data_IF_026117162755
#
_entry.id   IF_026117162755
#
_cell.length_a   1.000
_cell.length_b   1.000
_cell.length_c   1.000
_cell.angle_alpha   90.00
_cell.angle_beta   90.00
_cell.angle_gamma   90.00
#
_symmetry.space_group_name_H-M   'P 1'
#
loop_
_entity.id
_entity.type
_entity.pdbx_description
1 polymer ?
#
# COMPACT_ATOMS: atom_id res chain seq x y z
N UNK A 1 -41.72 73.17 -25.28
CA UNK A 1 -41.30 71.81 -24.15
C UNK A 1 -40.93 70.79 -24.66
N UNK A 2 -39.61 70.57 -24.59
CA UNK A 2 -38.84 69.27 -24.32
C UNK A 2 -39.59 67.98 -24.28
N UNK A 3 -39.65 67.00 -25.46
CA UNK A 3 -40.11 65.67 -25.01
C UNK A 3 -38.75 64.94 -24.58
N UNK A 4 -38.66 63.99 -23.64
CA UNK A 4 -37.80 63.39 -23.38
C UNK A 4 -38.05 61.96 -23.30
N UNK A 5 -37.66 61.74 -24.46
CA UNK A 5 -37.83 60.23 -24.99
C UNK A 5 -36.65 59.18 -23.86
N UNK A 6 -37.59 58.41 -22.96
CA UNK A 6 -37.02 57.26 -21.89
C UNK A 6 -36.94 56.48 -23.08
N UNK A 7 -35.47 56.03 -23.38
CA UNK A 7 -35.30 54.58 -23.99
C UNK A 7 -34.23 53.80 -22.17
N UNK A 8 -35.17 52.69 -22.31
CA UNK A 8 -34.70 51.60 -21.37
C UNK A 8 -34.03 50.73 -22.27
N UNK A 9 -32.89 50.87 -22.28
CA UNK A 9 -31.54 50.33 -22.10
C UNK A 9 -31.89 48.65 -21.66
N UNK A 10 -32.12 48.13 -21.85
CA UNK A 10 -32.70 46.50 -21.38
C UNK A 10 -31.05 46.09 -21.44
N UNK A 11 -30.26 46.14 -20.78
CA UNK A 11 -28.98 45.12 -20.33
C UNK A 11 -29.57 43.76 -20.18
N UNK A 12 -29.11 43.05 -21.27
CA UNK A 12 -28.86 41.83 -21.03
C UNK A 12 -27.58 41.29 -20.10
N UNK A 13 -27.40 41.30 -19.03
CA UNK A 13 -26.60 40.91 -18.53
C UNK A 13 -26.62 38.70 -18.90
N UNK A 14 -25.98 38.42 -20.14
CA UNK A 14 -25.23 37.57 -20.32
C UNK A 14 -23.89 37.16 -19.33
N UNK A 15 -24.71 36.46 -18.33
CA UNK A 15 -23.48 35.47 -17.09
C UNK A 15 -22.99 34.53 -18.20
N UNK A 16 -22.05 34.91 -18.86
CA UNK A 16 -20.96 33.74 -19.28
C UNK A 16 -20.83 32.75 -17.67
N UNK A 17 -21.68 32.14 -17.27
CA UNK A 17 -21.27 30.84 -16.25
C UNK A 17 -20.26 30.09 -17.34
N UNK A 18 -18.95 30.13 -17.53
CA UNK A 18 -18.19 29.15 -18.15
C UNK A 18 -18.41 28.16 -17.12
N UNK A 19 -18.79 27.25 -17.58
CA UNK A 19 -18.45 25.64 -16.90
C UNK A 19 -17.16 25.42 -17.32
N UNK A 20 -16.56 25.47 -16.81
CA UNK A 20 -15.11 25.09 -16.62
C UNK A 20 -14.97 23.37 -16.85
N UNK A 21 -14.76 22.92 -17.78
CA UNK A 21 -14.80 21.62 -17.89
C UNK A 21 -13.59 20.89 -18.76
N UNK A 22 -13.51 19.80 -18.02
CA UNK A 22 -11.90 19.31 -18.48
C UNK A 22 -12.10 18.31 -18.98
N UNK A 23 -11.98 17.78 -20.28
CA UNK A 23 -11.75 16.59 -20.53
C UNK A 23 -10.78 15.86 -20.92
N UNK A 24 -10.84 14.29 -20.32
CA UNK A 24 -9.22 14.02 -20.95
C UNK A 24 -9.18 12.51 -21.41
N UNK A 25 -8.72 11.67 -21.29
CA UNK A 25 -8.32 9.86 -22.06
C UNK A 25 -7.55 9.66 -20.97
N UNK A 26 -7.86 8.09 -20.64
CA UNK A 26 -6.60 7.51 -20.08
C UNK A 26 -6.75 6.26 -21.17
N UNK A 27 -5.06 6.53 -22.08
CA UNK A 27 -4.39 5.47 -22.94
C UNK A 27 -3.78 4.14 -22.77
N UNK A 28 -4.29 2.99 -21.89
CA UNK A 28 -3.90 2.15 -21.48
C UNK A 28 -3.05 1.33 -22.32
N UNK A 29 -1.82 0.54 -22.23
CA UNK A 29 -0.63 -0.18 -22.81
C UNK A 29 -1.53 -1.70 -23.01
N UNK A 30 -1.10 -2.54 -23.89
CA UNK A 30 -1.74 -3.83 -24.53
C UNK A 30 -1.52 -4.88 -23.41
N UNK A 31 -2.48 -5.52 -23.30
CA UNK A 31 -2.24 -6.53 -21.40
C UNK A 31 -3.32 -5.97 -20.38
N UNK A 32 -3.58 -4.66 -20.23
CA UNK A 32 -3.88 -3.89 -19.16
C UNK A 32 -5.26 -4.27 -19.06
N UNK A 33 -6.30 -4.70 -18.13
CA UNK A 33 -7.67 -5.10 -17.87
C UNK A 33 -8.13 -5.54 -16.87
N UNK A 34 -7.43 -4.82 -15.65
CA UNK A 34 -7.87 -4.37 -14.21
C UNK A 34 -7.70 -3.12 -14.05
N UNK A 35 -9.03 -3.02 -12.88
CA UNK A 35 -9.31 -1.44 -12.95
C UNK A 35 -8.22 -1.14 -11.82
N UNK A 36 -7.84 -0.03 -11.96
CA UNK A 36 -6.79 0.84 -11.94
C UNK A 36 -6.47 2.31 -10.85
N UNK A 37 -5.87 2.61 -10.49
CA UNK A 37 -5.64 3.84 -9.72
C UNK A 37 -5.11 4.66 -10.19
N UNK A 38 -5.66 5.96 -10.76
CA UNK A 38 -5.17 6.72 -11.67
C UNK A 38 -5.24 8.22 -11.09
N UNK A 39 -3.49 8.72 -10.78
CA UNK A 39 -3.57 10.09 -10.11
C UNK A 39 -3.86 11.16 -11.53
N UNK A 40 -4.02 12.42 -11.38
CA UNK A 40 -4.02 13.26 -12.05
C UNK A 40 -3.34 14.91 -11.27
N UNK A 41 -2.53 15.34 -11.78
CA UNK A 41 -1.90 16.86 -11.22
C UNK A 41 -3.05 17.97 -11.58
N UNK A 42 -3.17 18.37 -10.18
CA UNK A 42 -4.57 19.59 -10.42
C UNK A 42 -4.12 20.59 -11.59
N UNK A 43 -2.96 20.47 -11.44
CA UNK A 43 -2.03 21.91 -12.21
C UNK A 43 -2.30 21.30 -13.74
N UNK A 44 -2.21 20.28 -13.81
CA UNK A 44 -2.07 19.63 -15.66
C UNK A 44 -3.55 19.91 -15.97
N UNK A 45 -4.88 19.91 -15.30
CA UNK A 45 -5.76 20.04 -15.69
C UNK A 45 -6.40 21.35 -15.43
N UNK A 46 -5.21 22.27 -15.35
CA UNK A 46 -5.86 23.93 -15.35
C UNK A 46 -6.98 24.30 -14.14
N UNK A 47 -6.67 23.76 -12.94
CA UNK A 47 -7.62 23.81 -11.42
C UNK A 47 -6.28 24.56 -10.69
N UNK A 48 -6.30 26.42 -11.13
CA UNK A 48 -5.05 26.62 -10.24
C UNK A 48 -5.50 26.66 -8.70
N UNK A 49 -6.70 26.41 -8.25
CA UNK A 49 -6.84 27.31 -6.84
C UNK A 49 -7.74 25.90 -6.50
N UNK A 50 -7.22 25.59 -5.45
CA UNK A 50 -8.31 24.29 -4.43
C UNK A 50 -9.49 24.86 -3.73
N UNK A 51 -9.67 26.12 -3.79
CA UNK A 51 -11.23 26.72 -3.40
C UNK A 51 -12.29 26.19 -4.11
N UNK A 52 -13.01 25.54 -3.85
CA UNK A 52 -14.27 25.11 -4.12
C UNK A 52 -14.17 23.79 -4.87
N UNK A 53 -13.51 22.47 -4.15
CA UNK A 53 -13.53 21.48 -4.37
C UNK A 53 -14.42 20.72 -4.41
N UNK A 54 -15.37 21.25 -3.40
CA UNK A 54 -16.46 20.60 -3.09
C UNK A 54 -17.69 20.47 -4.40
N UNK A 55 -17.64 21.34 -5.20
CA UNK A 55 -18.25 21.90 -5.98
C UNK A 55 -17.80 20.77 -7.41
N UNK A 56 -16.67 19.70 -7.75
CA UNK A 56 -16.18 19.37 -8.40
C UNK A 56 -16.71 17.82 -8.62
N UNK A 57 -17.00 17.25 -9.91
CA UNK A 57 -17.53 16.19 -10.11
C UNK A 57 -16.40 15.43 -11.47
N UNK A 58 -16.39 14.30 -11.01
CA UNK A 58 -15.83 13.70 -12.34
C UNK A 58 -16.97 12.37 -12.55
N UNK A 59 -16.82 12.31 -14.28
CA UNK A 59 -18.21 11.73 -14.80
C UNK A 59 -17.23 11.20 -15.98
N UNK A 60 -17.73 10.12 -16.38
CA UNK A 60 -17.65 9.15 -17.77
C UNK A 60 -18.79 8.79 -18.33
N UNK A 61 -18.98 9.26 -19.76
CA UNK A 61 -20.20 8.57 -20.06
C UNK A 61 -22.07 9.44 -19.96
N UNK A 62 -21.61 10.27 -19.12
CA UNK A 62 -22.47 10.53 -18.43
C UNK A 62 -22.82 10.32 -16.76
N UNK A 63 -22.01 9.65 -16.44
CA UNK A 63 -21.77 8.67 -14.63
C UNK A 63 -20.88 9.01 -14.17
N UNK A 64 -21.50 9.38 -12.75
CA UNK A 64 -20.38 10.48 -11.62
C UNK A 64 -19.35 8.87 -11.09
N UNK A 65 -18.24 9.12 -11.11
CA UNK A 65 -17.37 8.41 -10.46
C UNK A 65 -16.82 8.98 -9.55
N UNK A 66 -16.85 7.90 -8.77
CA UNK A 66 -16.45 8.46 -7.37
C UNK A 66 -14.50 9.18 -7.49
N UNK A 67 -14.27 9.75 -6.67
CA UNK A 67 -12.51 10.78 -6.94
C UNK A 67 -12.52 11.00 -5.90
N UNK A 68 -10.99 11.64 -5.57
CA UNK A 68 -10.71 12.08 -4.45
C UNK A 68 -9.50 12.50 -4.51
N UNK A 69 -9.18 14.03 -3.94
CA UNK A 69 -8.23 14.85 -3.35
C UNK A 69 -7.19 14.69 -2.43
N UNK A 70 -5.88 14.33 -3.15
CA UNK A 70 -4.78 14.50 -2.15
C UNK A 70 -4.19 15.53 -2.39
N UNK A 71 -4.92 16.43 -1.38
CA UNK A 71 -4.31 17.76 -0.92
C UNK A 71 -3.14 18.51 -0.95
N UNK A 72 -2.36 17.40 -0.06
CA UNK A 72 -0.74 18.14 0.50
C UNK A 72 -0.17 17.23 -1.22
N UNK A 73 -0.31 16.13 -2.01
CA UNK A 73 0.19 16.06 -3.09
C UNK A 73 -0.23 17.30 -4.22
N UNK A 74 -1.25 17.60 -4.04
CA UNK A 74 -2.00 18.11 -5.27
C UNK A 74 -2.80 17.54 -5.84
N UNK A 75 -2.76 16.01 -6.35
CA UNK A 75 -3.40 15.33 -6.85
C UNK A 75 -4.96 14.92 -6.84
N UNK A 76 -5.87 14.59 -7.92
CA UNK A 76 -6.95 13.95 -8.01
C UNK A 76 -6.61 12.01 -8.59
N UNK A 77 -7.28 11.86 -7.43
CA UNK A 77 -7.60 10.30 -7.50
C UNK A 77 -8.61 9.67 -7.62
N UNK A 78 -8.58 8.94 -8.87
CA UNK A 78 -10.34 7.97 -9.12
C UNK A 78 -9.75 6.68 -9.99
N UNK A 79 -10.57 5.25 -9.33
CA UNK A 79 -9.90 4.23 -10.32
C UNK A 79 -10.81 3.81 -11.56
N UNK A 80 -9.80 3.90 -12.81
CA UNK A 80 -9.95 3.67 -14.00
C UNK A 80 -10.52 2.40 -14.09
N UNK A 81 -12.01 1.97 -14.75
CA UNK A 81 -12.19 0.97 -15.26
C UNK A 81 -11.65 0.69 -16.86
N UNK A 82 -10.82 0.08 -16.91
CA UNK A 82 -9.97 -0.81 -18.11
C UNK A 82 -11.09 -1.10 -19.28
N UNK A 83 -12.24 -1.31 -19.32
CA UNK A 83 -13.30 -1.49 -20.10
C UNK A 83 -14.07 -0.11 -20.00
N UNK A 84 -13.49 0.87 -19.71
CA UNK A 84 -14.10 2.69 -20.44
C UNK A 84 -13.30 3.35 -21.10
N UNK A 85 -13.55 2.96 -22.32
CA UNK A 85 -12.89 3.58 -23.36
C UNK A 85 -13.34 5.19 -23.85
N UNK A 86 -14.25 5.87 -23.03
CA UNK A 86 -14.83 6.93 -22.88
C UNK A 86 -13.64 7.91 -22.53
N UNK A 87 -14.47 9.11 -22.56
CA UNK A 87 -13.52 9.96 -22.18
C UNK A 87 -14.32 10.12 -20.44
N UNK A 88 -13.20 11.29 -19.92
CA UNK A 88 -13.34 11.60 -18.40
C UNK A 88 -13.93 13.47 -18.28
N UNK A 89 -14.76 13.77 -17.44
CA UNK A 89 -15.05 15.18 -17.67
C UNK A 89 -15.15 15.50 -16.20
N UNK A 90 -14.43 16.58 -15.53
CA UNK A 90 -14.32 17.19 -14.52
C UNK A 90 -15.05 18.69 -14.64
N UNK A 91 -16.41 18.37 -14.28
CA UNK A 91 -17.20 19.74 -14.10
C UNK A 91 -17.44 20.28 -12.96
N UNK A 92 -17.90 21.67 -12.72
CA UNK A 92 -18.14 22.25 -11.57
C UNK A 92 -19.78 22.06 -11.32
N UNK A 93 -20.15 21.23 -10.22
CA UNK A 93 -21.95 20.89 -9.73
C UNK A 93 -22.07 22.06 -8.34
N UNK A 94 -23.13 22.38 -8.84
CA UNK A 94 -24.13 23.43 -7.64
C UNK A 94 -23.96 22.39 -6.16
N UNK A 95 -23.99 20.95 -5.94
CA UNK A 95 -24.10 20.32 -4.86
C UNK A 95 -23.34 19.52 -4.62
N UNK A 96 -22.64 19.07 -3.85
CA UNK A 96 -22.05 18.18 -3.24
C UNK A 96 -22.70 16.32 -3.45
N UNK A 97 -22.90 15.95 -4.30
CA UNK A 97 -23.83 14.21 -3.51
C UNK A 97 -22.67 13.69 -3.05
N UNK A 98 -22.56 13.64 -1.66
CA UNK A 98 -22.05 12.50 -0.62
C UNK A 98 -21.70 11.06 -1.44
N UNK A 99 -21.04 10.80 -2.15
CA UNK A 99 -20.67 8.95 -2.43
C UNK A 99 -20.87 8.19 -1.45
N UNK A 100 -22.21 7.52 -1.70
CA UNK A 100 -22.17 6.23 -1.15
C UNK A 100 -20.92 5.47 -1.00
N UNK A 101 -20.35 5.27 -0.48
CA UNK A 101 -18.85 4.40 -0.94
C UNK A 101 -17.86 4.71 -0.31
N UNK A 102 -16.48 3.84 -0.56
CA UNK A 102 -15.19 4.45 -0.36
C UNK A 102 -14.89 3.13 1.35
N UNK A 103 -13.58 4.03 1.75
CA UNK A 103 -12.75 3.36 2.50
C UNK A 103 -13.08 4.25 4.11
N UNK A 104 -13.34 3.69 4.84
CA UNK A 104 -13.32 4.58 6.43
C UNK A 104 -12.32 4.30 7.33
N UNK A 105 -11.37 5.11 7.37
CA UNK A 105 -10.47 5.31 8.37
C UNK A 105 -11.02 5.41 10.37
N UNK A 106 -10.59 4.13 11.13
CA UNK A 106 -10.92 4.65 12.84
C UNK A 106 -10.17 4.16 13.25
N UNK A 107 -9.72 5.10 14.10
CA UNK A 107 -8.73 5.10 15.01
C UNK A 107 -9.63 4.40 16.66
N UNK A 108 -8.98 3.52 17.22
CA UNK A 108 -9.58 2.71 18.11
C UNK A 108 -8.25 2.08 19.35
N UNK A 109 -7.81 2.32 20.46
CA UNK A 109 -7.48 1.38 21.38
C UNK A 109 -5.79 0.78 21.07
N UNK A 110 -4.92 1.79 20.22
CA UNK A 110 -4.12 1.22 19.51
C UNK A 110 -4.08 0.63 17.88
N UNK A 111 -5.07 0.50 17.67
CA UNK A 111 -5.22 0.27 16.16
C UNK A 111 -6.25 1.47 14.84
N UNK A 112 -5.35 1.53 13.97
CA UNK A 112 -5.90 2.26 12.70
C UNK A 112 -6.45 1.50 11.76
N UNK A 113 -7.80 1.62 11.43
CA UNK A 113 -8.31 0.44 10.90
C UNK A 113 -9.17 0.90 9.68
N UNK A 114 -8.39 0.48 8.62
CA UNK A 114 -9.18 0.47 6.76
C UNK A 114 -10.45 -0.07 6.77
N UNK A 115 -11.56 0.31 6.70
CA UNK A 115 -12.78 -0.37 6.90
C UNK A 115 -13.65 -0.11 5.54
N UNK A 116 -14.27 -0.89 4.43
CA UNK A 116 -14.92 -1.58 3.61
C UNK A 116 -16.53 -1.55 4.13
N UNK A 117 -17.80 -0.83 4.13
CA UNK A 117 -18.63 -1.92 4.83
C UNK A 117 -18.60 -1.69 6.28
N UNK A 118 -18.49 -2.92 6.73
CA UNK A 118 -18.35 -3.73 8.14
C UNK A 118 -17.41 -4.54 8.19
N UNK A 119 -16.31 -4.17 6.81
CA UNK A 119 -15.07 -5.16 7.05
C UNK A 119 -13.59 -4.37 7.16
N UNK A 120 -13.01 -4.37 8.58
CA UNK A 120 -11.82 -4.13 8.74
C UNK A 120 -10.84 -4.49 7.82
N UNK A 121 -10.61 -4.10 6.21
CA UNK A 121 -10.06 -5.10 5.38
C UNK A 121 -8.66 -4.64 5.96
N UNK A 122 -8.02 -3.74 6.31
CA UNK A 122 -6.43 -3.44 7.32
C UNK A 122 -6.38 -2.65 8.78
N UNK A 123 -5.88 -3.73 9.49
CA UNK A 123 -5.47 -3.05 10.36
C UNK A 123 -4.04 -2.57 10.66
N UNK A 124 -3.16 -1.35 11.02
CA UNK A 124 -2.30 -0.59 11.44
C UNK A 124 -2.38 -0.87 13.00
N UNK A 125 -1.17 -1.57 13.74
CA UNK A 125 -0.95 -1.76 15.05
C UNK A 125 -0.19 -0.78 15.70
N UNK A 126 -0.89 0.87 15.88
CA UNK A 126 0.36 1.93 16.52
C UNK A 126 0.28 1.28 17.78
N UNK A 127 -0.52 0.80 18.68
CA UNK A 127 -0.12 0.80 19.86
C UNK A 127 0.46 -0.84 20.27
N UNK A 128 1.36 -0.43 21.49
CA UNK A 128 2.23 -1.69 21.93
C UNK A 128 1.57 -2.79 22.16
N UNK A 129 1.66 -3.86 21.32
CA UNK A 129 1.30 -5.55 21.60
C UNK A 129 2.21 -6.36 22.05
N UNK A 130 2.09 -6.37 23.29
CA UNK A 130 2.88 -7.30 23.91
C UNK A 130 3.25 -8.67 23.69
N UNK A 131 4.00 -9.42 24.44
CA UNK A 131 3.94 -10.97 24.20
C UNK A 131 3.32 -11.89 24.46
N UNK A 132 2.83 -13.01 24.11
CA UNK A 132 1.71 -13.78 24.89
C UNK A 132 2.64 -14.00 26.10
N UNK A 133 1.51 -14.74 27.39
CA UNK A 133 1.87 -15.16 28.42
C UNK A 133 2.83 -16.52 28.66
N UNK A 134 3.93 -15.95 29.43
CA UNK A 134 4.69 -16.69 29.63
C UNK A 134 5.75 -17.01 28.46
N UNK A 135 6.29 -15.68 27.73
CA UNK A 135 6.88 -15.46 26.27
C UNK A 135 7.38 -14.31 26.51
N UNK A 136 8.86 -14.39 26.51
CA UNK A 136 9.79 -13.15 27.04
C UNK A 136 9.08 -11.31 26.93
N UNK A 137 8.80 -10.97 27.18
CA UNK A 137 8.54 -8.94 27.11
C UNK A 137 9.44 -8.63 25.92
N UNK A 138 10.26 -9.36 25.69
CA UNK A 138 11.43 -8.77 24.20
C UNK A 138 10.81 -8.80 23.03
N UNK A 139 9.87 -9.52 22.81
CA UNK A 139 9.12 -9.44 21.84
C UNK A 139 8.14 -8.54 21.40
N UNK A 140 7.87 -7.39 22.68
CA UNK A 140 6.77 -6.56 22.38
C UNK A 140 7.10 -5.61 21.18
N UNK A 141 6.17 -4.91 20.44
CA UNK A 141 6.24 -4.46 19.27
C UNK A 141 5.42 -3.35 19.25
N UNK A 142 5.11 -2.35 17.81
CA UNK A 142 3.80 -1.39 17.53
C UNK A 142 4.85 -1.10 15.69
N UNK A 143 3.89 -0.76 15.54
CA UNK A 143 4.60 -0.14 13.76
C UNK A 143 4.40 -1.32 12.88
N UNK A 144 3.17 -2.46 12.25
CA UNK A 144 3.25 -3.34 11.56
C UNK A 144 1.36 -3.60 11.59
N UNK A 145 1.27 -4.12 10.20
CA UNK A 145 -0.02 -4.35 9.57
C UNK A 145 -0.42 -6.11 10.25
N UNK A 146 -1.74 -5.72 11.37
CA UNK A 146 -2.05 -6.78 11.33
C UNK A 146 -3.46 -6.91 12.09
N UNK A 147 -4.87 -7.51 11.77
CA UNK A 147 -4.96 -8.42 10.92
C UNK A 147 -4.72 -7.64 9.44
N UNK A 148 -4.47 -8.41 8.34
CA UNK A 148 -4.73 -8.30 7.23
C UNK A 148 -6.16 -9.67 6.60
N UNK A 149 -7.14 -8.87 6.01
CA UNK A 149 -8.52 -9.53 6.16
C UNK A 149 -8.76 -9.41 4.45
N UNK A 150 -9.29 -10.95 3.93
CA UNK A 150 -9.30 -11.25 2.77
C UNK A 150 -11.02 -10.07 2.27
N UNK A 151 -11.38 -10.60 1.52
CA UNK A 151 -12.88 -9.45 1.05
C UNK A 151 -14.01 -9.77 1.88
N UNK A 152 -14.11 -11.14 2.07
CA UNK A 152 -15.04 -11.68 2.91
C UNK A 152 -14.95 -11.85 4.53
N UNK A 153 -13.58 -11.29 4.80
CA UNK A 153 -13.18 -11.02 6.20
C UNK A 153 -12.69 -12.07 6.63
N UNK A 154 -11.92 -12.80 6.23
CA UNK A 154 -10.99 -14.60 6.87
C UNK A 154 -9.84 -13.49 6.62
N UNK A 155 -9.15 -14.14 7.73
CA UNK A 155 -8.00 -13.44 8.82
C UNK A 155 -6.57 -14.18 7.74
N UNK A 156 -5.74 -13.38 7.16
CA UNK A 156 -4.78 -13.84 6.18
C UNK A 156 -3.18 -13.86 6.96
N UNK A 157 -3.40 -12.85 7.48
CA UNK A 157 -2.15 -12.48 8.14
C UNK A 157 -1.73 -13.62 9.96
N UNK A 158 -0.89 -13.62 10.82
CA UNK A 158 -0.60 -13.79 11.93
C UNK A 158 0.31 -13.42 12.42
N UNK A 159 0.83 -12.50 13.46
CA UNK A 159 1.64 -12.61 14.66
C UNK A 159 1.93 -13.54 15.51
N UNK A 160 3.11 -13.19 16.37
CA UNK A 160 3.37 -13.96 17.37
C UNK A 160 3.33 -15.91 17.04
N UNK A 161 3.55 -15.94 15.79
CA UNK A 161 3.36 -17.74 15.96
C UNK A 161 4.61 -18.56 16.93
N UNK A 162 4.01 -19.37 18.22
CA UNK A 162 4.85 -20.21 18.55
C UNK A 162 6.61 -20.60 18.27
N UNK A 163 6.44 -21.03 17.23
CA UNK A 163 7.89 -21.14 16.73
C UNK A 163 8.27 -19.83 15.97
N UNK A 164 8.35 -18.79 15.89
CA UNK A 164 8.65 -17.28 15.84
C UNK A 164 7.99 -15.87 16.27
N UNK A 165 8.22 -16.01 17.55
CA UNK A 165 7.15 -14.84 17.96
C UNK A 165 7.55 -13.38 17.52
N UNK A 166 8.68 -12.87 16.84
CA UNK A 166 9.36 -12.21 16.32
C UNK A 166 8.12 -11.70 15.36
N UNK A 167 7.67 -12.64 14.78
CA UNK A 167 6.38 -12.38 13.40
C UNK A 167 5.48 -11.17 13.66
N UNK A 168 5.35 -10.77 12.81
CA UNK A 168 4.02 -9.07 12.87
C UNK A 168 3.48 -9.36 11.76
N UNK A 169 2.96 -9.80 10.90
CA UNK A 169 1.50 -9.77 10.18
C UNK A 169 2.42 -9.00 8.68
N UNK A 170 2.00 -8.21 8.48
CA UNK A 170 3.13 -7.34 7.51
C UNK A 170 4.45 -6.40 7.97
N UNK A 171 5.10 -6.11 7.73
CA UNK A 171 5.98 -5.52 8.24
C UNK A 171 7.94 -5.87 7.26
N UNK A 172 8.78 -4.55 7.21
CA UNK A 172 9.96 -4.83 6.87
C UNK A 172 10.97 -5.25 7.66
N UNK A 173 11.63 -6.16 7.49
CA UNK A 173 11.98 -7.28 9.01
C UNK A 173 14.04 -6.67 8.31
N UNK A 174 14.32 -6.10 8.87
CA UNK A 174 15.61 -5.21 8.66
C UNK A 174 16.80 -5.76 9.64
N UNK A 175 17.43 -7.27 9.36
CA UNK A 175 17.97 -8.58 10.52
C UNK A 175 19.18 -8.26 10.61
N UNK A 176 20.07 -8.09 9.40
CA UNK A 176 21.51 -8.23 8.99
C UNK A 176 22.15 -6.42 8.52
N UNK A 177 22.15 -5.83 9.94
CA UNK A 177 22.73 -4.20 9.42
C UNK A 177 23.78 -4.16 10.45
N UNK A 178 24.86 -3.02 10.05
CA UNK A 178 25.86 -3.12 10.78
C UNK A 178 25.89 -1.59 10.79
N UNK A 179 26.14 -0.87 12.00
CA UNK A 179 26.00 0.57 12.84
C UNK A 179 27.87 0.33 13.48
N UNK A 180 28.66 1.78 12.95
CA UNK A 180 29.81 1.43 13.66
C UNK A 180 30.66 0.12 13.58
N UNK A 181 30.76 -0.57 12.78
CA UNK A 181 30.85 -1.82 12.99
C UNK A 181 30.87 -2.84 13.63
N UNK A 182 29.22 -2.52 14.35
CA UNK A 182 28.25 -3.28 14.98
C UNK A 182 26.86 -3.87 14.83
N UNK A 183 26.65 -5.34 14.89
CA UNK A 183 25.51 -5.70 14.05
C UNK A 183 24.59 -4.96 14.64
N UNK A 184 23.52 -5.31 14.33
CA UNK A 184 22.09 -4.72 14.63
C UNK A 184 20.90 -5.42 14.01
N UNK A 185 20.55 -5.90 15.18
CA UNK A 185 19.20 -6.65 14.02
C UNK A 185 18.04 -6.20 15.23
N UNK A 186 16.98 -5.26 13.65
CA UNK A 186 15.91 -4.76 14.27
C UNK A 186 14.32 -5.30 13.94
N UNK A 187 15.09 -6.89 14.25
CA UNK A 187 13.83 -7.78 13.76
C UNK A 187 13.83 -8.98 14.51
N UNK A 188 14.82 -9.73 14.49
CA UNK A 188 14.59 -10.80 15.69
C UNK A 188 14.18 -10.84 17.08
N UNK A 189 14.80 -9.56 17.48
CA UNK A 189 14.80 -8.96 18.66
C UNK A 189 15.02 -9.82 20.20
N UNK A 190 15.30 -11.13 19.79
CA UNK A 190 15.40 -12.15 21.10
C UNK A 190 17.27 -11.69 21.73
N UNK A 191 18.12 -11.06 20.66
CA UNK A 191 19.59 -10.71 21.24
C UNK A 191 19.16 -9.26 21.58
N UNK A 192 17.95 -8.68 22.16
CA UNK A 192 17.69 -7.11 22.49
C UNK A 192 18.90 -6.22 21.89
N UNK A 193 19.19 -6.49 20.57
CA UNK A 193 20.06 -5.58 19.77
C UNK A 193 19.44 -4.36 19.14
N UNK A 194 18.32 -4.33 18.37
CA UNK A 194 17.23 -2.92 18.12
C UNK A 194 15.81 -3.46 18.12
N UNK A 195 15.02 -2.60 17.54
CA UNK A 195 13.68 -2.61 17.53
C UNK A 195 13.11 -2.07 16.42
N UNK A 196 11.76 -1.90 16.27
CA UNK A 196 10.91 -0.98 15.25
C UNK A 196 10.24 -0.73 15.80
N UNK A 197 10.08 0.47 16.09
CA UNK A 197 8.48 1.09 16.77
C UNK A 197 7.84 2.03 16.20
N UNK A 198 6.29 2.55 16.40
CA UNK A 198 6.01 3.24 16.22
C UNK A 198 6.17 4.60 16.83
N UNK A 199 6.39 6.13 15.77
CA UNK A 199 6.27 7.34 17.05
C UNK A 199 5.14 7.76 16.62
N UNK A 200 4.71 8.09 15.20
CA UNK A 200 3.53 9.31 15.45
C UNK A 200 2.91 8.79 13.74
N UNK A 201 1.67 9.41 13.54
CA UNK A 201 0.98 9.35 12.18
C UNK A 201 0.97 10.83 11.69
N UNK A 202 1.49 11.14 10.63
CA UNK A 202 1.71 12.41 9.26
C UNK A 202 0.83 12.81 9.06
N UNK A 203 -0.36 11.91 8.69
CA UNK A 203 -1.57 11.97 7.75
C UNK A 203 -2.53 10.78 8.05
N UNK A 204 -3.36 10.93 8.01
CA UNK A 204 -4.41 9.91 8.20
C UNK A 204 -5.75 10.14 7.27
N UNK A 205 -5.94 9.33 6.39
CA UNK A 205 -7.48 9.83 5.67
C UNK A 205 -8.55 8.58 5.38
N UNK A 206 -10.23 9.40 5.64
CA UNK A 206 -11.19 8.54 5.14
C UNK A 206 -10.97 8.98 3.52
N UNK A 207 -12.31 8.17 2.35
CA UNK A 207 -12.28 8.65 1.47
C UNK A 207 -13.09 7.60 0.48
N UNK A 208 -13.83 8.25 -0.92
CA UNK A 208 -15.05 7.87 -1.27
C UNK A 208 -14.02 6.65 -2.60
N UNK A 209 -12.73 7.05 -2.65
CA UNK A 209 -11.59 6.31 -3.70
C UNK A 209 -10.61 5.19 -2.76
N UNK A 210 -10.14 5.45 -1.71
CA UNK A 210 -8.97 5.29 -0.76
C UNK A 210 -9.16 5.98 0.46
N UNK A 211 -8.28 5.14 1.46
CA UNK A 211 -8.03 5.31 2.89
C UNK A 211 -7.19 5.04 3.13
N UNK A 212 -6.33 5.74 4.15
CA UNK A 212 -5.10 5.26 4.43
C UNK A 212 -4.17 6.03 5.39
N UNK A 213 -3.16 5.87 5.37
CA UNK A 213 -2.32 6.77 6.28
C UNK A 213 -0.52 6.91 5.93
N UNK A 214 -0.16 7.60 7.05
CA UNK A 214 1.32 7.72 6.45
C UNK A 214 2.03 7.83 8.16
N UNK A 215 2.64 6.92 8.53
CA UNK A 215 3.19 6.41 9.81
C UNK A 215 4.36 6.35 9.90
N UNK A 216 5.19 7.55 10.64
CA UNK A 216 6.35 7.54 11.43
C UNK A 216 6.44 6.31 12.05
N UNK A 217 7.52 5.71 12.17
CA UNK A 217 8.37 4.90 12.71
C UNK A 217 9.93 4.91 13.04
N UNK A 218 10.55 3.93 13.57
CA UNK A 218 11.81 4.51 14.51
C UNK A 218 12.27 2.80 14.49
N UNK A 219 13.52 2.90 13.73
CA UNK A 219 14.63 1.67 13.58
C UNK A 219 15.06 2.02 14.87
N UNK A 220 15.06 1.08 15.91
CA UNK A 220 16.04 1.75 17.61
C UNK A 220 17.05 1.13 17.37
N UNK A 221 18.37 1.76 17.57
CA UNK A 221 19.69 0.69 18.70
C UNK A 221 19.09 0.55 19.56
N UNK A 222 18.99 -0.26 20.48
CA UNK A 222 18.71 -0.46 21.84
C UNK A 222 20.53 -0.44 22.83
N UNK A 223 21.09 -0.96 22.27
CA UNK A 223 22.52 -0.94 22.91
C UNK A 223 23.58 0.50 22.91
N UNK A 224 22.84 1.34 21.71
CA UNK A 224 23.60 2.52 21.20
C UNK A 224 23.35 3.93 22.94
N UNK A 225 24.36 4.66 22.93
CA UNK A 225 23.77 5.93 23.26
C UNK A 225 22.44 6.35 22.86
N UNK A 226 21.87 7.70 23.74
CA UNK A 226 20.71 8.37 23.77
C UNK A 226 21.04 8.84 22.19
N UNK A 227 21.97 10.28 22.16
CA UNK A 227 22.27 10.83 21.31
C UNK A 227 22.64 9.94 19.82
N UNK A 228 22.45 8.60 19.72
CA UNK A 228 22.79 7.55 18.54
C UNK A 228 21.83 6.49 18.37
N UNK A 229 20.89 6.73 19.31
CA UNK A 229 19.87 5.95 19.24
C UNK A 229 18.86 5.49 18.25
N UNK A 230 18.34 6.39 17.20
CA UNK A 230 17.40 6.48 15.85
C UNK A 230 18.39 6.10 15.15
N UNK A 231 18.52 4.93 14.39
CA UNK A 231 19.33 4.47 13.19
C UNK A 231 19.05 4.20 11.88
N UNK A 232 17.26 4.35 11.93
CA UNK A 232 16.91 4.71 11.03
C UNK A 232 15.18 5.54 11.27
N UNK A 233 14.76 6.44 10.59
CA UNK A 233 13.45 7.07 10.65
C UNK A 233 12.55 6.79 8.92
N UNK A 234 11.62 5.91 9.24
CA UNK A 234 10.85 5.52 7.95
C UNK A 234 9.56 5.51 8.43
N UNK A 235 9.20 6.60 6.99
CA UNK A 235 7.90 6.51 7.10
C UNK A 235 7.04 5.91 6.18
N UNK A 236 6.11 5.08 6.44
CA UNK A 236 5.68 4.20 5.78
C UNK A 236 3.86 4.50 5.77
N UNK A 237 3.70 4.70 4.31
CA UNK A 237 2.40 5.08 3.51
C UNK A 237 1.71 4.03 3.02
N UNK A 238 0.87 3.88 3.07
CA UNK A 238 -0.25 2.73 3.27
C UNK A 238 -1.77 2.95 2.50
N UNK A 239 -2.09 2.81 1.33
CA UNK A 239 -3.57 2.75 0.97
C UNK A 239 -4.68 1.79 0.45
N UNK A 240 -5.42 1.71 1.07
CA UNK A 240 -6.55 1.04 0.74
C UNK A 240 -7.33 1.21 -0.44
N UNK A 241 -7.02 0.60 -1.44
CA UNK A 241 -8.05 1.19 -2.74
C UNK A 241 -9.20 0.46 -2.74
N UNK A 242 -10.85 1.01 -3.14
CA UNK A 242 -11.82 0.10 -3.45
C UNK A 242 -12.43 0.36 -4.51
N UNK A 243 -11.66 -1.08 -5.20
CA UNK A 243 -11.88 -1.50 -6.86
C UNK A 243 -13.29 -1.22 -7.49
N UNK A 244 -14.47 -1.18 -6.22
CA UNK A 244 -15.94 -1.38 -6.86
C UNK A 244 -16.04 -2.65 -7.11
N UNK A 245 -15.10 -3.93 -6.34
CA UNK A 245 -15.38 -5.06 -6.50
C UNK A 245 -15.58 -6.09 -5.24
N UNK A 246 -16.86 -6.75 -5.22
CA UNK A 246 -17.02 -7.90 -4.00
C UNK A 246 -15.55 -8.85 -3.76
N UNK A 247 -15.12 -9.02 -4.64
CA UNK A 247 -13.86 -10.22 -4.73
C UNK A 247 -12.29 -9.79 -4.09
N UNK A 248 -12.00 -8.60 -4.15
CA UNK A 248 -10.42 -8.56 -4.18
C UNK A 248 -10.83 -6.33 -3.82
N UNK A 249 -9.50 -6.17 -3.29
CA UNK A 249 -8.91 -4.79 -2.95
C UNK A 249 -7.88 -4.67 -3.31
N UNK A 250 -7.14 -3.41 -3.17
CA UNK A 250 -6.00 -3.19 -3.06
C UNK A 250 -5.08 -2.39 -2.21
N UNK A 251 -3.86 -2.71 -1.79
CA UNK A 251 -2.76 -2.09 -0.97
C UNK A 251 -2.03 -1.45 -1.37
N UNK A 252 -1.52 -0.61 -1.04
CA UNK A 252 -0.34 0.06 -1.68
C UNK A 252 0.47 0.36 -0.51
N UNK A 253 1.86 0.12 -0.28
CA UNK A 253 2.48 -0.18 0.54
C UNK A 253 3.78 0.55 0.04
N UNK A 254 4.12 1.94 0.74
CA UNK A 254 5.28 2.56 0.38
C UNK A 254 6.39 2.81 1.63
N UNK A 255 6.73 2.71 1.93
CA UNK A 255 8.36 2.92 2.51
C UNK A 255 9.33 3.59 2.34
N UNK A 256 9.17 4.73 3.07
CA UNK A 256 10.61 5.75 2.46
C UNK A 256 10.97 6.10 4.05
N UNK A 257 12.56 5.80 3.67
CA UNK A 257 13.32 5.96 4.91
C UNK A 257 14.88 6.76 4.92
N UNK A 258 15.34 6.75 5.70
CA UNK A 258 16.97 7.87 5.83
C UNK A 258 17.20 7.34 6.79
N UNK A 259 18.44 7.91 7.37
CA UNK A 259 19.36 7.23 8.52
C UNK A 259 19.76 8.52 9.04
N UNK A 260 19.60 9.14 10.26
CA UNK A 260 20.19 10.54 10.78
C UNK A 260 21.78 10.00 11.19
N UNK A 261 22.29 8.93 11.15
CA UNK A 261 23.37 8.95 11.40
C UNK A 261 24.49 9.23 10.61
N UNK A 262 25.66 9.75 11.71
CA UNK A 262 27.34 10.54 10.98
C UNK A 262 27.57 9.69 9.21
N UNK A 263 27.23 8.17 9.53
CA UNK A 263 28.16 7.46 8.95
C UNK A 263 27.05 6.07 8.54
N UNK A 264 25.64 6.54 8.51
CA UNK A 264 25.08 5.97 8.04
C UNK A 264 25.20 4.81 8.43
N UNK A 265 23.85 3.13 7.42
CA UNK A 265 24.08 2.34 8.16
C UNK A 265 24.76 1.27 6.93
N UNK A 266 25.16 0.17 7.22
CA UNK A 266 25.57 -1.03 6.20
C UNK A 266 24.29 -2.04 6.39
N UNK A 267 23.07 -1.91 5.30
CA UNK A 267 22.37 -3.27 5.13
C UNK A 267 23.12 -4.66 4.46
N UNK A 268 23.91 -5.52 5.12
CA UNK A 268 24.39 -6.96 4.63
C UNK A 268 23.72 -7.74 3.57
N UNK A 269 24.23 -7.70 2.86
CA UNK A 269 23.66 -9.35 1.80
C UNK A 269 23.28 -10.06 3.06
N UNK A 270 21.83 -10.24 2.79
CA UNK A 270 20.54 -11.29 4.01
C UNK A 270 19.65 -12.13 3.09
N UNK A 271 19.35 -12.84 3.23
CA UNK A 271 18.18 -13.58 3.04
C UNK A 271 16.68 -13.19 3.47
N UNK A 272 16.58 -12.38 4.90
CA UNK A 272 15.56 -11.51 5.20
C UNK A 272 16.11 -10.23 5.20
N UNK A 273 15.45 -9.51 4.00
CA UNK A 273 16.64 -8.47 3.79
C UNK A 273 15.59 -6.97 3.79
N UNK A 274 14.72 -7.18 4.74
CA UNK A 274 13.71 -5.70 4.46
C UNK A 274 13.10 -5.82 3.59
N UNK A 275 12.65 -4.87 3.13
CA UNK A 275 11.50 -4.61 2.13
C UNK A 275 9.95 -5.15 2.29
N UNK A 276 9.77 -5.78 1.72
CA UNK A 276 7.66 -6.55 2.38
C UNK A 276 7.70 -7.81 2.72
N UNK A 277 7.78 -8.19 4.26
CA UNK A 277 7.42 -9.58 4.21
C UNK A 277 5.97 -9.67 4.79
N UNK A 278 5.43 -11.01 5.12
CA UNK A 278 4.47 -11.51 5.36
C UNK A 278 4.17 -12.59 6.30
N UNK A 279 4.10 -12.76 7.63
CA UNK A 279 3.39 -14.08 8.14
C UNK A 279 1.97 -14.52 7.70
N UNK A 280 1.69 -15.54 7.24
CA UNK A 280 0.56 -15.58 6.92
C UNK A 280 -0.25 -16.71 8.42
N UNK A 281 -1.72 -16.92 7.69
CA UNK A 281 -2.17 -17.88 9.07
C UNK A 281 -2.10 -18.96 9.16
N UNK A 282 -2.11 -19.29 10.53
CA UNK A 282 -1.90 -20.53 10.77
C UNK A 282 -2.16 -21.95 10.15
N UNK A 283 -3.52 -21.46 9.55
CA UNK A 283 -4.37 -22.68 8.77
C UNK A 283 -3.44 -23.44 7.57
N UNK A 284 -2.38 -22.02 6.72
CA UNK A 284 -1.55 -22.24 5.53
C UNK A 284 -0.64 -23.48 6.37
N UNK A 285 -0.77 -24.31 5.47
CA UNK A 285 0.37 -25.37 5.44
C UNK A 285 0.42 -26.45 3.96
N UNK A 286 1.78 -27.02 3.89
CA UNK A 286 1.58 -27.29 2.48
C UNK A 286 0.90 -27.73 1.73
N UNK A 287 -0.20 -28.40 2.38
CA UNK A 287 -0.72 -28.90 1.47
C UNK A 287 -1.84 -28.11 1.50
N UNK A 288 -2.38 -27.10 1.44
CA UNK A 288 -3.44 -26.27 1.46
C UNK A 288 -3.17 -24.75 0.98
N UNK A 289 -2.12 -24.36 0.91
CA UNK A 289 -1.69 -23.15 0.15
C UNK A 289 -0.15 -23.67 -0.71
N UNK A 290 -0.43 -22.74 -2.11
CA UNK A 290 0.57 -22.77 -3.33
C UNK A 290 1.38 -21.30 -3.07
N UNK A 291 2.09 -21.37 -4.40
CA UNK A 291 2.60 -20.00 -4.74
C UNK A 291 2.88 -19.97 -6.28
N UNK A 292 2.91 -18.49 -7.34
CA UNK A 292 3.22 -18.95 -8.20
C UNK A 292 3.83 -17.35 -8.59
N UNK A 293 4.96 -17.70 -8.95
CA UNK A 293 5.91 -15.92 -9.53
C UNK A 293 5.58 -15.81 -11.41
N UNK A 294 6.19 -14.26 -11.25
CA UNK A 294 6.00 -13.96 -12.66
C UNK A 294 7.20 -14.32 -13.59
N UNK A 295 7.91 -15.17 -13.13
CA UNK A 295 8.39 -16.51 -14.18
C UNK A 295 8.08 -17.97 -13.76
N UNK A 296 7.27 -18.26 -13.26
CA UNK A 296 6.56 -19.80 -13.41
C UNK A 296 6.77 -20.48 -12.07
N UNK A 297 7.49 -20.18 -10.91
CA UNK A 297 8.43 -20.73 -10.23
C UNK A 297 6.98 -21.19 -9.11
N UNK A 298 7.28 -22.29 -8.77
CA UNK A 298 5.68 -22.70 -7.33
C UNK A 298 7.12 -22.62 -6.44
N UNK A 299 6.37 -23.03 -5.37
CA UNK A 299 6.54 -22.95 -3.85
C UNK A 299 8.04 -23.46 -3.77
N UNK A 300 8.07 -24.87 -4.12
CA UNK A 300 9.06 -25.62 -4.55
C UNK A 300 10.50 -24.77 -4.51
N UNK A 301 10.23 -23.82 -6.01
CA UNK A 301 11.43 -23.27 -6.66
C UNK A 301 11.52 -21.98 -6.31
N UNK A 302 10.35 -21.48 -5.65
CA UNK A 302 10.66 -19.71 -5.49
C UNK A 302 11.54 -19.29 -4.86
N UNK A 303 11.90 -19.79 -4.02
CA UNK A 303 13.28 -19.30 -2.51
C UNK A 303 14.21 -18.82 -3.14
N UNK A 304 14.78 -17.55 -3.23
CA UNK A 304 16.06 -16.92 -3.74
C UNK A 304 15.65 -16.76 -5.17
N UNK A 305 14.84 -16.71 -6.19
CA UNK A 305 14.80 -16.59 -7.61
C UNK A 305 14.20 -14.72 -7.51
N UNK A 306 14.19 -14.41 -8.48
CA UNK A 306 14.04 -13.10 -8.51
C UNK A 306 12.36 -12.96 -9.66
N UNK A 307 11.49 -12.37 -8.79
CA UNK A 307 10.14 -11.72 -9.52
C UNK A 307 9.34 -10.48 -9.41
N UNK A 308 8.86 -10.40 -10.40
CA UNK A 308 8.33 -8.78 -10.50
C UNK A 308 7.05 -9.21 -9.62
N UNK A 309 6.47 -10.39 -9.59
CA UNK A 309 5.34 -10.34 -8.35
C UNK A 309 4.79 -11.85 -8.37
N UNK A 310 4.35 -12.05 -7.07
CA UNK A 310 4.33 -13.13 -6.18
C UNK A 310 3.08 -13.58 -5.78
N UNK A 311 2.20 -14.38 -6.26
CA UNK A 311 0.49 -14.95 -5.91
C UNK A 311 1.02 -16.13 -4.86
N UNK A 312 0.67 -15.82 -3.54
CA UNK A 312 -0.01 -16.62 -2.62
C UNK A 312 -1.46 -16.92 -2.14
N UNK A 313 -1.56 -17.84 -2.32
CA UNK A 313 -2.90 -18.55 -2.00
C UNK A 313 -3.20 -19.84 -1.26
N UNK A 314 -4.30 -19.60 -0.36
CA UNK A 314 -4.68 -21.21 0.71
C UNK A 314 -6.29 -21.43 0.96
N UNK A 315 -6.11 -22.09 1.47
CA UNK A 315 -7.51 -22.72 1.68
C UNK A 315 -8.55 -21.35 2.51
N UNK A 316 -9.68 -21.42 2.19
CA UNK A 316 -10.37 -20.27 3.19
C UNK A 316 -10.86 -20.59 4.15
N UNK A 317 -11.13 -19.78 5.58
CA UNK A 317 -11.62 -20.21 6.51
C UNK A 317 -12.77 -21.18 6.69
N UNK A 318 -13.39 -20.85 6.14
CA UNK A 318 -15.12 -21.70 5.79
C UNK A 318 -14.93 -22.89 4.82
N UNK A 319 -13.40 -23.19 4.40
CA UNK A 319 -13.71 -24.78 3.91
C UNK A 319 -14.33 -24.40 2.09
N UNK A 320 -14.81 -23.25 1.83
CA UNK A 320 -15.53 -23.47 0.43
C UNK A 320 -15.06 -22.99 -0.58
N UNK A 321 -13.03 -22.59 -0.51
CA UNK A 321 -12.96 -21.89 -1.47
C UNK A 321 -11.53 -21.59 -1.47
N UNK A 322 -10.87 -20.70 -1.54
CA UNK A 322 -9.49 -19.93 -1.65
C UNK A 322 -9.54 -18.29 -1.23
N UNK A 323 -8.43 -17.73 -0.94
CA UNK A 323 -8.47 -16.99 -0.77
C UNK A 323 -6.72 -16.31 -0.91
N UNK A 324 -6.14 -15.27 -1.58
CA UNK A 324 -5.12 -15.12 -1.27
C UNK A 324 -4.71 -13.25 -1.39
N UNK A 325 -2.75 -13.30 -1.48
CA UNK A 325 -2.44 -11.67 -1.61
C UNK A 325 -1.71 -11.90 -2.94
N UNK A 326 -1.82 -11.26 -4.12
CA UNK A 326 -0.81 -11.23 -5.09
C UNK A 326 0.06 -9.75 -4.51
N UNK A 327 1.28 -10.09 -4.32
CA UNK A 327 2.36 -9.22 -4.06
C UNK A 327 3.32 -8.42 -5.57
N UNK A 328 3.18 -7.52 -5.37
CA UNK A 328 3.82 -6.42 -6.68
C UNK A 328 5.09 -5.43 -6.50
N UNK A 329 6.10 -5.77 -6.84
CA UNK A 329 7.17 -5.16 -6.65
C UNK A 329 7.50 -3.70 -7.82
N UNK A 330 7.73 -2.80 -7.29
CA UNK A 330 7.65 -1.71 -8.45
C UNK A 330 9.07 -1.80 -9.08
N UNK A 331 8.89 -1.09 -10.51
CA UNK A 331 10.42 -0.94 -11.00
C UNK A 331 11.30 -0.31 -10.54
N UNK A 332 11.55 0.53 -10.56
CA UNK A 332 11.65 1.64 -9.38
C UNK A 332 13.19 0.70 -8.08
N UNK A 333 11.74 0.21 -7.57
CA UNK A 333 12.84 -0.85 -6.28
C UNK A 333 14.03 -1.07 -6.57
N UNK A 334 15.22 -0.81 -5.43
CA UNK A 334 16.51 -1.08 -5.94
C UNK A 334 17.15 -2.02 -6.53
N UNK A 335 16.39 -3.78 -6.44
CA UNK A 335 16.32 -4.81 -6.69
C UNK A 335 15.38 -5.10 -7.58
N UNK A 336 14.83 -4.59 -8.63
CA UNK A 336 13.79 -5.24 -9.12
C UNK A 336 14.41 -5.54 -10.09
N UNK A 337 12.88 -7.26 -10.89
CA UNK A 337 12.38 -7.59 -10.58
C UNK A 337 13.54 -8.45 -9.15
N UNK A 338 12.07 -8.46 -7.93
CA UNK A 338 12.98 -8.57 -6.55
C UNK A 338 12.90 -9.91 -5.85
N UNK A 339 14.41 -10.28 -5.54
CA UNK A 339 14.79 -11.70 -5.19
C UNK A 339 13.88 -12.00 -3.79
N UNK A 340 13.57 -13.19 -3.54
CA UNK A 340 12.17 -13.27 -2.69
C UNK A 340 12.75 -14.51 -1.77
N UNK A 341 11.82 -14.44 -0.60
CA UNK A 341 11.82 -15.36 0.59
C UNK A 341 10.78 -16.31 0.58
N UNK A 342 10.71 -17.18 0.52
CA UNK A 342 9.65 -18.28 0.41
C UNK A 342 9.90 -19.58 0.99
N UNK A 343 9.42 -19.53 2.57
CA UNK A 343 9.42 -21.24 3.45
C UNK A 343 9.47 -22.03 2.76
N UNK A 344 10.61 -22.87 2.71
CA UNK A 344 10.02 -24.61 2.36
C UNK A 344 9.28 -25.04 2.58
N UNK A 345 8.73 -25.93 1.35
CA UNK A 345 7.75 -26.71 1.96
C UNK A 345 7.73 -27.70 3.18
N UNK A 346 9.02 -27.86 3.19
CA UNK A 346 9.45 -28.48 4.46
C UNK A 346 9.66 -28.45 6.43
N UNK A 347 9.31 -26.87 6.03
CA UNK A 347 9.87 -26.42 7.13
C UNK A 347 8.80 -26.02 8.38
N UNK A 348 9.31 -25.53 9.49
CA UNK A 348 8.66 -25.55 10.74
C UNK A 348 8.25 -26.95 11.19
N UNK A 349 9.58 -27.95 11.71
CA UNK A 349 9.38 -29.59 11.60
C UNK A 349 8.74 -29.97 10.60
N UNK A 350 8.61 -30.08 9.33
CA UNK A 350 8.31 -30.85 7.97
C UNK A 350 6.50 -30.29 8.21
N UNK A 351 5.78 -29.65 8.27
CA UNK A 351 4.62 -28.89 8.27
C UNK A 351 4.45 -27.59 7.41
N UNK A 352 5.70 -27.21 7.18
CA UNK A 352 5.46 -25.98 5.86
C UNK A 352 4.47 -25.14 5.94
N UNK A 353 4.40 -24.30 7.02
CA UNK A 353 4.23 -23.13 7.14
C UNK A 353 4.55 -22.09 6.56
N UNK A 354 3.40 -20.87 5.74
CA UNK A 354 3.98 -19.78 4.60
C UNK A 354 4.29 -18.62 5.33
N UNK A 355 5.31 -18.49 4.37
CA UNK A 355 5.99 -17.05 4.61
C UNK A 355 6.30 -16.57 3.92
N UNK A 356 6.37 -14.85 2.77
CA UNK A 356 6.72 -14.50 2.13
C UNK A 356 7.26 -13.51 2.49
N UNK A 357 8.18 -12.91 1.60
CA UNK A 357 8.89 -11.42 1.54
C UNK A 357 10.02 -11.04 0.39
N UNK A 358 9.59 -9.66 -0.22
CA UNK A 358 10.87 -9.56 -1.14
C UNK A 358 11.83 -8.64 -0.29
N UNK A 359 12.69 -9.54 -0.92
CA UNK A 359 14.06 -9.09 0.01
C UNK A 359 15.26 -8.49 -0.90
N UNK A 360 15.29 -7.01 -1.02
CA UNK A 360 15.95 -6.08 -1.57
C UNK A 360 17.52 -6.44 -1.44
N UNK A 361 18.09 -6.48 -0.40
CA UNK A 361 19.13 -7.10 0.00
C UNK A 361 19.69 -8.46 -0.23
N UNK A 362 19.09 -9.39 -0.46
CA UNK A 362 19.36 -10.99 -0.55
C UNK A 362 20.55 -11.36 -1.06
N UNK A 363 21.29 -10.21 -1.92
CA UNK A 363 22.48 -10.53 -2.90
C UNK A 363 23.53 -9.55 -2.97
N UNK A 364 22.83 -8.81 -3.04
CA UNK A 364 23.97 -7.16 -2.28
C UNK A 364 23.90 -6.41 -1.34
N UNK A 365 24.83 -6.39 -0.69
CA UNK A 365 24.52 -4.70 0.95
C UNK A 365 24.14 -3.83 0.04
N UNK A 366 23.65 -3.02 1.05
CA UNK A 366 23.24 -1.47 0.71
C UNK A 366 23.58 -0.87 1.83
N UNK A 367 24.51 0.22 1.38
CA UNK A 367 24.22 1.32 2.19
C UNK A 367 23.95 2.37 2.36
N UNK A 368 23.37 2.61 3.35
CA UNK A 368 22.31 3.68 3.72
C UNK A 368 23.37 4.90 3.49
N UNK A 369 23.13 6.07 3.52
CA UNK A 369 23.88 7.37 3.29
C UNK A 369 23.45 8.07 4.71
N UNK A 370 24.10 8.90 5.06
CA UNK A 370 23.40 10.02 5.99
C UNK A 370 22.83 10.84 5.30
N UNK A 371 21.34 10.91 5.79
CA UNK A 371 20.25 12.13 5.67
C UNK A 371 20.20 11.61 3.96
N UNK A 372 20.53 10.42 3.60
CA UNK A 372 19.83 10.80 2.34
C UNK A 372 18.39 9.91 2.12
N UNK A 373 17.74 10.04 1.34
CA UNK A 373 16.35 9.53 1.46
C UNK A 373 16.08 8.01 0.35
N UNK A 374 15.76 7.05 1.00
CA UNK A 374 15.66 5.47 -0.12
C UNK A 374 13.97 5.72 -0.05
N UNK A 375 14.13 4.66 -0.72
CA UNK A 375 12.46 4.22 -0.79
C UNK A 375 12.41 2.81 -1.68
N UNK A 376 11.21 2.22 -1.14
CA UNK A 376 10.74 0.95 -1.91
C UNK A 376 9.00 1.28 -2.05
N UNK A 377 8.18 0.91 -3.32
CA UNK A 377 7.34 0.43 -3.61
C UNK A 377 6.74 -0.68 -3.53
N UNK A 378 5.45 -0.75 -3.10
CA UNK A 378 4.81 -2.51 -3.32
C UNK A 378 3.23 -2.00 -3.51
N UNK A 379 2.51 -2.81 -4.36
CA UNK A 379 1.42 -3.32 -4.27
C UNK A 379 1.04 -4.81 -3.56
N UNK A 380 -0.48 -4.73 -2.95
CA UNK A 380 -0.99 -6.24 -2.78
C UNK A 380 -1.98 -5.68 -3.08
N UNK A 381 -2.60 -7.24 -3.89
CA UNK A 381 -3.93 -7.22 -4.37
C UNK A 381 -4.42 -8.37 -3.67
N UNK A 382 -5.86 -8.15 -2.55
CA UNK A 382 -6.06 -9.01 -1.59
C UNK A 382 -7.32 -9.80 -2.34
N UNK A 383 -7.68 -11.22 -2.91
CA UNK A 383 -8.53 -11.51 -3.32
C UNK A 383 -9.24 -13.10 -2.09
N UNK A 384 -10.68 -12.99 -2.40
CA UNK A 384 -11.18 -14.14 -2.42
C UNK A 384 -11.28 -14.61 -3.73
N UNK A 385 -11.49 -16.34 -4.05
CA UNK A 385 -11.54 -16.69 -4.84
C UNK A 385 -10.08 -17.28 -5.79
N UNK A 386 -10.28 -17.19 -6.68
CA UNK A 386 -8.82 -17.30 -7.37
C UNK A 386 -8.69 -16.15 -8.23
N UNK A 387 -7.49 -15.98 -8.86
CA UNK A 387 -6.55 -14.68 -9.46
C UNK A 387 -5.71 -15.46 -10.28
N UNK A 388 -5.90 -15.38 -11.91
CA UNK A 388 -4.84 -16.10 -13.13
C UNK A 388 -3.80 -15.25 -12.89
N UNK A 389 -2.67 -16.20 -13.38
CA UNK A 389 -1.43 -15.43 -13.39
C UNK A 389 -1.34 -14.33 -14.51
N UNK A 390 -2.65 -14.41 -15.58
CA UNK A 390 -2.79 -13.18 -16.61
C UNK A 390 -3.56 -11.97 -15.79
N UNK A 391 -4.52 -12.25 -15.17
CA UNK A 391 -4.61 -10.69 -14.36
C UNK A 391 -3.46 -10.46 -12.95
N UNK A 392 -2.43 -11.16 -12.77
CA UNK A 392 -1.44 -11.10 -11.71
C UNK A 392 -0.93 -10.60 -12.87
N UNK A 393 -0.63 -10.79 -14.05
CA UNK A 393 0.31 -9.81 -15.16
C UNK A 393 -0.41 -8.46 -15.51
N UNK A 394 -2.03 -8.17 -15.76
CA UNK A 394 -2.41 -7.23 -16.03
C UNK A 394 -2.31 -5.99 -14.31
N UNK A 395 -2.47 -6.96 -13.51
CA UNK A 395 -2.36 -5.77 -12.05
C UNK A 395 -0.84 -5.58 -11.84
N UNK A 396 0.27 -6.19 -12.47
CA UNK A 396 2.01 -5.79 -12.45
C UNK A 396 2.20 -4.65 -13.27
N UNK A 397 1.52 -4.48 -14.40
CA UNK A 397 1.73 -3.77 -15.95
C UNK A 397 1.20 -2.29 -15.29
N UNK A 398 -0.21 -2.65 -14.92
CA UNK A 398 -0.58 -1.40 -14.09
C UNK A 398 -0.20 -0.44 -13.02
N UNK A 399 0.67 -1.35 -12.15
CA UNK A 399 1.32 -0.72 -11.56
C UNK A 399 2.73 -0.22 -11.32
N UNK A 400 3.38 -0.83 -12.30
CA UNK A 400 4.55 -0.87 -12.99
C UNK A 400 4.50 0.70 -13.79
N UNK A 401 3.49 0.63 -14.37
CA UNK A 401 3.33 1.96 -15.24
C UNK A 401 2.25 3.09 -15.28
N UNK A 402 2.16 4.02 -15.06
CA UNK A 402 1.21 5.31 -15.08
C UNK A 402 0.70 5.08 -16.83
N UNK A 403 -0.56 4.71 -16.77
CA UNK A 403 -1.35 5.12 -18.14
C UNK A 403 -0.74 6.35 -19.13
N UNK A 404 -0.94 6.32 -19.92
CA UNK A 404 -1.06 7.73 -20.30
C UNK A 404 -2.29 8.48 -20.48
N UNK A 405 -2.59 9.93 -19.98
CA UNK A 405 -3.33 10.71 -19.84
C UNK A 405 -3.36 11.90 -20.76
N UNK A 406 -4.33 11.69 -21.91
CA UNK A 406 -4.68 12.92 -23.06
C UNK A 406 -5.84 13.41 -23.02
N UNK A 407 -5.31 15.06 -22.54
CA UNK A 407 -5.79 16.22 -22.28
C UNK A 407 -7.09 16.35 -23.38
N UNK A 408 -7.62 16.57 -23.84
CA UNK A 408 -9.01 17.22 -24.95
C UNK A 408 -8.92 18.62 -24.96
#
# INVERSE_FOLDING_TARGET
MRHILLACFLVFLLSCNDNEKYSFKIVEDDGIFQSSPISLKVEAIGLEDTNGQDNLALTSNGEQIPFQFDKDKKHIWFVHDSGNKGSYEIVRKASVNEGSGGIKMEKNNGDLQLIKGSIPLLTYRYGMTYSPEGVDSIFKKSGYIHPLLSPSGDTISRIQPPDHYHHYGIWGPWTHTQIEGERVDFWNLVEGQGTVLFKDFNDTNSGAVYGGFSAHQEHINLKASADKRIALNEDLEVKVWDLDRPDRYMVDYTSNFNSPLENGILFEAYRYGGGLGMRFTERWHKDNCTVLTSEGNDRLTADGTNARWCMVTGESADGKGTNGVLFLSYPENRAHPEPMRVWPIDGNGGRGDMFFEFCPIRHEEWKIEPNKDYRLKYRMVVFDGKLTAEEAESYWKSFAEMPRIVIE
#
